data_IF_060748652362
#
_entry.id   IF_060748652362
#
_cell.length_a   1.000
_cell.length_b   1.000
_cell.length_c   1.000
_cell.angle_alpha   90.00
_cell.angle_beta   90.00
_cell.angle_gamma   90.00
#
_symmetry.space_group_name_H-M   'P 1'
#
loop_
_entity.id
_entity.type
_entity.pdbx_description
1 polymer ?
#
# COMPACT_ATOMS: atom_id res chain seq x y z
N UNK A 1 -24.10 56.48 31.67
CA UNK A 1 -23.88 57.29 32.74
C UNK A 1 -24.98 56.45 33.37
N UNK A 2 -23.96 56.20 34.71
CA UNK A 2 -24.42 55.56 36.33
C UNK A 2 -25.49 54.77 36.42
N UNK A 3 -25.13 53.69 37.22
CA UNK A 3 -25.54 53.05 38.52
C UNK A 3 -26.33 53.52 39.02
N UNK A 4 -27.49 52.61 39.57
CA UNK A 4 -27.27 51.67 41.01
C UNK A 4 -28.18 50.96 41.40
N UNK A 5 -28.38 49.98 42.03
CA UNK A 5 -28.92 49.23 43.07
C UNK A 5 -30.01 49.85 43.43
N UNK A 6 -31.42 49.29 43.84
CA UNK A 6 -31.33 49.19 45.38
C UNK A 6 -32.57 48.01 45.85
N UNK A 7 -32.45 46.79 46.61
CA UNK A 7 -33.27 46.52 47.82
C UNK A 7 -34.48 45.87 47.82
N UNK A 8 -35.04 44.94 48.39
CA UNK A 8 -34.54 44.52 49.71
C UNK A 8 -35.74 43.55 50.18
N UNK A 9 -35.18 42.62 50.89
CA UNK A 9 -35.64 41.71 51.87
C UNK A 9 -36.78 40.85 51.78
N UNK A 10 -37.48 39.62 52.10
CA UNK A 10 -37.13 39.37 53.98
C UNK A 10 -37.52 37.89 54.42
N UNK A 11 -36.52 36.72 55.08
CA UNK A 11 -37.09 35.38 55.12
C UNK A 11 -37.94 35.11 54.88
N UNK A 12 -38.18 33.53 55.50
CA UNK A 12 -38.05 32.75 56.66
C UNK A 12 -37.88 31.12 56.45
N UNK A 13 -36.93 30.19 56.95
CA UNK A 13 -36.27 29.19 57.32
C UNK A 13 -37.42 27.99 57.27
N UNK A 14 -36.91 27.02 56.42
CA UNK A 14 -37.32 25.81 56.50
C UNK A 14 -36.51 24.57 56.93
N UNK A 15 -35.69 24.53 57.92
CA UNK A 15 -34.55 23.63 57.98
C UNK A 15 -35.46 21.85 57.97
N UNK A 16 -35.31 21.28 57.54
CA UNK A 16 -35.13 19.92 57.28
C UNK A 16 -34.52 18.71 56.16
N UNK A 17 -32.93 18.31 56.22
CA UNK A 17 -32.58 17.09 55.77
C UNK A 17 -33.37 16.42 54.60
N UNK A 18 -32.69 16.70 53.57
CA UNK A 18 -32.12 15.76 52.45
C UNK A 18 -30.37 15.92 52.20
N UNK A 19 -29.60 15.03 52.61
CA UNK A 19 -28.48 15.02 52.36
C UNK A 19 -27.53 15.24 51.23
N UNK A 20 -27.79 15.93 49.76
CA UNK A 20 -26.79 15.97 48.84
C UNK A 20 -25.55 15.65 48.83
N UNK A 21 -25.15 14.34 48.51
CA UNK A 21 -24.26 13.77 48.31
C UNK A 21 -23.45 14.25 46.91
N UNK A 22 -22.20 15.00 47.66
CA UNK A 22 -21.04 15.77 46.78
C UNK A 22 -21.48 14.90 45.05
N UNK A 23 -21.99 15.90 44.00
CA UNK A 23 -21.42 15.74 42.48
C UNK A 23 -19.97 15.87 42.81
N UNK A 24 -19.22 15.05 42.43
CA UNK A 24 -18.05 15.10 42.13
C UNK A 24 -18.21 14.98 41.02
N UNK A 25 -17.37 15.99 40.04
CA UNK A 25 -17.49 15.66 38.13
C UNK A 25 -16.60 14.48 38.14
N UNK A 26 -17.43 13.67 37.67
CA UNK A 26 -16.33 12.53 37.33
C UNK A 26 -15.88 13.18 35.41
N UNK A 27 -15.06 12.41 35.75
CA UNK A 27 -14.57 12.76 34.15
C UNK A 27 -15.11 11.65 33.34
N UNK A 28 -14.95 11.55 31.87
CA UNK A 28 -16.04 10.97 31.20
C UNK A 28 -15.00 9.60 31.05
N UNK A 29 -15.83 8.67 31.27
CA UNK A 29 -15.39 7.18 31.58
C UNK A 29 -13.87 7.20 30.49
N UNK A 30 -12.78 6.53 31.48
CA UNK A 30 -11.83 5.85 30.30
C UNK A 30 -12.48 4.72 29.23
N UNK A 31 -12.51 4.91 27.99
CA UNK A 31 -12.90 4.16 26.82
C UNK A 31 -12.06 2.46 27.38
N UNK A 32 -13.14 1.68 27.17
CA UNK A 32 -12.98 0.38 28.12
C UNK A 32 -11.66 -0.12 27.13
N UNK A 33 -10.36 -0.75 28.03
CA UNK A 33 -9.46 -1.23 27.63
C UNK A 33 -9.82 -2.29 26.63
N UNK A 34 -9.85 -2.21 25.07
CA UNK A 34 -9.76 -3.45 24.39
C UNK A 34 -8.33 -3.86 24.87
N UNK A 35 -8.77 -5.40 25.16
CA UNK A 35 -7.44 -6.51 25.05
C UNK A 35 -6.78 -6.58 23.37
N UNK A 36 -5.51 -6.15 24.29
CA UNK A 36 -4.37 -6.30 22.75
C UNK A 36 -4.56 -8.04 22.61
N UNK A 37 -4.76 -8.08 21.41
CA UNK A 37 -4.89 -9.23 20.36
C UNK A 37 -3.79 -10.32 20.80
N UNK A 38 -3.85 -11.46 21.36
CA UNK A 38 -2.85 -12.33 21.64
C UNK A 38 -1.71 -12.51 20.65
N UNK A 39 -0.72 -11.96 20.76
CA UNK A 39 0.32 -12.50 19.62
C UNK A 39 0.05 -13.90 18.90
N UNK A 40 -0.15 -13.91 17.63
CA UNK A 40 -0.34 -15.24 16.82
C UNK A 40 0.74 -16.05 17.20
N UNK A 41 0.63 -17.54 17.73
CA UNK A 41 1.96 -18.55 17.73
C UNK A 41 1.77 -19.04 16.47
N UNK A 42 2.97 -19.21 15.77
CA UNK A 42 3.04 -19.72 14.52
C UNK A 42 2.71 -21.51 15.29
N UNK A 43 2.64 -22.35 13.79
CA UNK A 43 2.28 -23.57 14.62
C UNK A 43 3.66 -24.38 14.55
N UNK A 44 4.05 -25.51 14.95
CA UNK A 44 5.49 -25.88 15.35
C UNK A 44 5.81 -26.79 13.81
N UNK A 45 5.77 -26.06 12.72
CA UNK A 45 6.44 -27.07 11.67
C UNK A 45 7.53 -26.35 11.39
N UNK A 46 8.20 -25.61 11.59
CA UNK A 46 9.73 -24.94 11.91
C UNK A 46 9.76 -24.04 10.93
N UNK A 47 8.87 -23.55 9.92
CA UNK A 47 8.54 -22.68 8.98
C UNK A 47 9.24 -21.36 9.42
N UNK A 48 10.06 -20.17 8.98
CA UNK A 48 9.98 -18.84 9.04
C UNK A 48 8.94 -18.18 9.42
N UNK A 49 8.46 -17.72 10.37
CA UNK A 49 7.29 -16.57 10.55
C UNK A 49 7.66 -15.22 10.09
N UNK A 50 6.97 -14.72 9.50
CA UNK A 50 7.27 -13.36 8.96
C UNK A 50 5.86 -12.65 9.15
N UNK A 51 5.48 -11.47 9.89
CA UNK A 51 4.54 -10.73 9.83
C UNK A 51 4.85 -9.45 9.18
N UNK A 52 4.05 -9.36 8.05
CA UNK A 52 4.37 -8.15 6.82
C UNK A 52 4.33 -6.83 7.55
N UNK A 53 3.99 -6.79 8.59
CA UNK A 53 3.96 -5.30 9.09
C UNK A 53 4.40 -4.80 9.96
N UNK A 54 5.76 -5.79 10.19
CA UNK A 54 7.11 -5.57 10.94
C UNK A 54 8.22 -6.08 10.23
N UNK A 55 7.59 -6.85 9.24
CA UNK A 55 8.81 -7.40 8.01
C UNK A 55 9.21 -5.86 7.22
N UNK A 56 10.61 -6.05 6.44
CA UNK A 56 11.29 -5.20 5.58
C UNK A 56 11.73 -6.12 4.27
N UNK A 57 11.95 -5.74 3.47
CA UNK A 57 12.90 -5.87 2.08
C UNK A 57 14.00 -7.28 2.93
N UNK A 58 15.03 -7.34 3.58
CA UNK A 58 15.66 -7.46 3.70
C UNK A 58 15.19 -9.24 4.43
N UNK A 59 13.97 -8.96 4.68
CA UNK A 59 13.38 -10.53 5.35
C UNK A 59 13.24 -11.44 3.88
N UNK A 60 12.55 -10.78 2.55
CA UNK A 60 12.51 -11.54 1.84
C UNK A 60 13.86 -11.64 1.35
N UNK A 61 14.91 -11.21 1.05
CA UNK A 61 16.14 -11.78 0.32
C UNK A 61 16.66 -12.84 1.58
N UNK A 62 16.66 -12.36 2.60
CA UNK A 62 17.31 -13.37 3.38
C UNK A 62 16.93 -15.09 3.54
N UNK A 63 15.46 -14.95 2.96
CA UNK A 63 14.35 -16.43 2.86
C UNK A 63 14.41 -16.34 1.44
N UNK A 64 15.28 -15.91 0.71
CA UNK A 64 14.81 -16.80 -0.97
C UNK A 64 14.74 -17.57 -1.59
N UNK A 65 14.07 -18.27 -2.54
CA UNK A 65 14.08 -19.86 -2.25
C UNK A 65 13.83 -20.43 -0.95
N UNK A 66 13.32 -19.87 0.07
CA UNK A 66 12.83 -20.61 1.44
C UNK A 66 11.21 -20.96 1.68
N UNK A 67 10.61 -22.07 2.21
CA UNK A 67 9.36 -22.03 2.60
C UNK A 67 9.27 -21.33 3.91
N UNK A 68 8.38 -20.37 3.71
CA UNK A 68 8.09 -20.15 4.99
C UNK A 68 6.74 -19.47 5.46
N UNK A 69 6.06 -19.02 6.34
CA UNK A 69 4.74 -18.60 6.60
C UNK A 69 4.75 -17.06 6.66
N UNK A 70 3.80 -16.13 6.22
CA UNK A 70 3.30 -14.84 5.69
C UNK A 70 1.96 -14.86 6.42
N UNK A 71 2.49 -13.92 6.87
CA UNK A 71 0.73 -13.37 7.59
C UNK A 71 0.48 -11.95 7.31
N UNK A 72 -0.74 -11.48 7.28
CA UNK A 72 -0.91 -10.13 7.12
C UNK A 72 -1.91 -9.84 6.49
N UNK A 73 -1.87 -8.59 5.68
CA UNK A 73 -3.07 -7.84 5.61
C UNK A 73 -3.14 -7.80 3.91
N UNK A 74 -3.89 -8.18 2.89
CA UNK A 74 -3.38 -7.90 1.29
C UNK A 74 -3.75 -6.74 0.49
N UNK A 75 -2.74 -6.05 0.00
CA UNK A 75 -3.06 -5.03 -0.81
C UNK A 75 -3.17 -5.70 -2.33
N UNK A 76 -4.14 -4.56 -3.10
CA UNK A 76 -4.80 -5.44 -4.49
C UNK A 76 -4.35 -4.12 -5.22
N UNK A 77 -3.37 -4.79 -6.31
CA UNK A 77 -3.30 -3.42 -7.43
C UNK A 77 -3.24 -3.91 -9.15
N UNK A 78 -4.48 -3.73 -9.86
CA UNK A 78 -4.61 -4.25 -10.77
C UNK A 78 -4.82 -5.79 -10.89
N UNK A 79 -5.85 -6.20 -10.22
CA UNK A 79 -6.47 -7.63 -10.07
C UNK A 79 -5.21 -8.48 -9.50
N UNK A 80 -4.27 -7.94 -8.61
CA UNK A 80 -3.07 -9.00 -8.14
C UNK A 80 -2.75 -8.48 -6.90
N UNK A 81 -3.04 -9.30 -5.88
CA UNK A 81 -2.69 -9.46 -4.30
C UNK A 81 -1.42 -9.56 -4.49
N UNK A 82 -0.83 -8.89 -3.18
CA UNK A 82 0.00 -8.67 -2.43
C UNK A 82 0.23 -8.90 -1.01
N UNK A 83 1.73 -8.76 -0.17
CA UNK A 83 1.80 -8.34 0.63
C UNK A 83 2.51 -7.02 0.48
N UNK A 84 2.03 -5.91 1.41
CA UNK A 84 3.30 -4.79 1.61
C UNK A 84 3.85 -4.77 2.79
N UNK A 85 5.07 -5.17 2.83
CA UNK A 85 6.34 -4.70 4.15
C UNK A 85 6.31 -3.57 4.97
N UNK A 86 6.67 -3.33 6.07
CA UNK A 86 6.73 -2.19 6.74
C UNK A 86 7.55 -1.19 5.88
N UNK A 87 8.62 -1.30 5.23
CA UNK A 87 9.19 -0.57 4.32
C UNK A 87 9.00 -0.11 3.01
N UNK A 88 7.71 -0.70 2.84
CA UNK A 88 6.76 -0.43 1.41
C UNK A 88 6.97 -1.70 0.39
N UNK A 89 8.05 -2.63 0.68
CA UNK A 89 8.56 -4.01 -0.18
C UNK A 89 7.31 -4.66 -0.51
N UNK A 90 7.06 -5.08 -1.17
CA UNK A 90 6.21 -5.86 -2.22
C UNK A 90 6.62 -7.55 -2.81
N UNK A 91 5.53 -8.27 -2.39
CA UNK A 91 5.40 -9.48 -1.98
C UNK A 91 4.11 -10.12 -3.08
N UNK A 92 4.09 -10.21 -4.22
CA UNK A 92 2.91 -10.70 -5.37
C UNK A 92 2.48 -12.29 -4.55
N UNK A 93 1.63 -12.67 -4.49
CA UNK A 93 0.74 -13.51 -4.02
C UNK A 93 1.06 -14.60 -5.24
N UNK A 94 1.46 -16.28 -5.50
CA UNK A 94 1.64 -16.41 -6.47
C UNK A 94 1.38 -17.45 -6.78
N UNK A 95 0.63 -17.77 -7.55
CA UNK A 95 -0.06 -19.93 -7.98
C UNK A 95 -0.02 -20.26 -9.35
N UNK A 96 -0.32 -21.34 -10.14
CA UNK A 96 -0.15 -21.78 -11.51
C UNK A 96 -1.65 -20.95 -11.35
N UNK A 97 -1.61 -21.09 -12.97
CA UNK A 97 -2.89 -19.93 -13.91
C UNK A 97 -3.87 -21.11 -13.79
N UNK A 98 -3.76 -22.48 -14.06
CA UNK A 98 -4.24 -23.85 -14.00
C UNK A 98 -4.86 -24.21 -12.59
N UNK A 99 -3.99 -24.28 -11.93
CA UNK A 99 -4.43 -24.26 -10.74
C UNK A 99 -5.40 -23.29 -9.70
N UNK A 100 -4.93 -21.85 -9.92
CA UNK A 100 -5.99 -20.57 -9.53
C UNK A 100 -7.12 -21.28 -10.03
N UNK A 101 -7.40 -21.76 -11.73
CA UNK A 101 -8.93 -21.84 -12.27
C UNK A 101 -9.58 -22.77 -11.25
N UNK A 102 -9.03 -23.86 -10.61
CA UNK A 102 -9.96 -24.88 -10.01
C UNK A 102 -10.29 -24.24 -8.14
N UNK A 103 -10.06 -22.47 -8.01
CA UNK A 103 -10.05 -22.36 -6.79
C UNK A 103 -11.89 -22.19 -7.06
N UNK A 104 -12.31 -21.96 -5.37
CA UNK A 104 -13.64 -21.68 -5.74
C UNK A 104 -14.12 -20.20 -5.01
N UNK A 105 -15.34 -19.77 -6.05
CA UNK A 105 -15.58 -18.41 -6.56
C UNK A 105 -14.74 -17.22 -5.29
N UNK A 106 -15.58 -18.20 -3.85
CA UNK A 106 -15.29 -16.88 -2.81
C UNK A 106 -14.06 -16.98 -2.56
N UNK A 107 -13.26 -18.00 -2.37
CA UNK A 107 -11.64 -18.19 -2.05
C UNK A 107 -10.98 -16.95 -3.27
N UNK A 108 -11.21 -16.86 -4.19
CA UNK A 108 -10.84 -16.12 -5.12
C UNK A 108 -11.00 -14.98 -4.94
N UNK A 109 -12.49 -14.48 -4.22
CA UNK A 109 -12.87 -13.14 -3.75
C UNK A 109 -12.48 -12.37 -3.11
N UNK A 110 -12.00 -13.65 -1.67
CA UNK A 110 -10.95 -13.08 -0.78
C UNK A 110 -9.81 -12.86 -0.72
N UNK A 111 -8.93 -13.44 -1.95
CA UNK A 111 -7.87 -13.28 -2.33
C UNK A 111 -7.94 -11.83 -3.07
N UNK A 112 -8.99 -11.38 -3.54
CA UNK A 112 -8.81 -10.46 -4.79
C UNK A 112 -9.20 -8.72 -3.42
N UNK A 113 -9.51 -9.34 -2.47
CA UNK A 113 -10.22 -8.25 -1.19
C UNK A 113 -8.97 -7.02 -1.26
N UNK A 114 -9.34 -6.35 -0.66
CA UNK A 114 -8.45 -5.06 -0.22
C UNK A 114 -8.44 -5.23 1.21
N UNK A 115 -7.35 -5.23 2.12
CA UNK A 115 -7.26 -5.67 3.74
C UNK A 115 -7.48 -7.12 3.88
N UNK A 116 -7.86 -7.92 3.18
CA UNK A 116 -8.18 -9.17 3.21
C UNK A 116 -6.85 -9.71 4.16
N UNK A 117 -7.40 -10.30 5.45
CA UNK A 117 -6.20 -10.76 6.13
C UNK A 117 -5.66 -12.09 5.69
N UNK A 118 -4.94 -12.91 5.55
CA UNK A 118 -4.32 -14.28 4.76
C UNK A 118 -2.84 -14.52 6.31
N UNK A 119 -3.00 -15.83 5.97
CA UNK A 119 -1.35 -16.76 6.45
C UNK A 119 -1.41 -17.35 5.14
N UNK A 120 -0.44 -16.91 4.40
CA UNK A 120 -0.15 -18.16 3.35
C UNK A 120 1.60 -18.74 3.88
N UNK A 121 1.21 -19.90 3.88
CA UNK A 121 2.63 -21.30 3.22
C UNK A 121 2.88 -20.92 1.83
N UNK A 122 4.21 -20.75 1.67
CA UNK A 122 5.07 -20.03 0.42
C UNK A 122 6.41 -20.32 0.09
N UNK A 123 6.53 -20.32 -0.82
CA UNK A 123 8.13 -20.45 -1.49
C UNK A 123 8.51 -18.69 -1.59
N UNK A 124 9.68 -18.10 -1.03
CA UNK A 124 9.94 -16.63 -1.76
C UNK A 124 10.50 -17.59 -3.16
N UNK A 125 10.22 -16.57 -4.23
CA UNK A 125 10.64 -16.26 -5.61
C UNK A 125 10.61 -15.11 -6.14
N UNK A 126 12.07 -15.12 -6.94
CA UNK A 126 12.42 -14.19 -7.93
C UNK A 126 11.97 -14.86 -9.25
N UNK A 127 10.57 -14.21 -10.05
CA UNK A 127 10.29 -14.37 -11.52
C UNK A 127 10.84 -13.44 -12.31
N UNK A 128 11.83 -13.72 -13.23
CA UNK A 128 12.46 -12.93 -14.34
C UNK A 128 11.57 -13.03 -15.68
N UNK A 129 10.18 -11.94 -15.69
CA UNK A 129 9.74 -11.85 -17.16
C UNK A 129 10.71 -11.78 -17.84
N UNK A 130 9.71 -12.15 -19.83
CA UNK A 130 10.11 -12.05 -20.41
C UNK A 130 11.32 -11.29 -21.06
N UNK A 131 10.74 -9.61 -20.35
CA UNK A 131 11.74 -8.17 -20.73
C UNK A 131 12.31 -7.89 -19.43
N UNK A 132 12.78 -8.90 -18.85
CA UNK A 132 13.80 -8.55 -17.68
C UNK A 132 13.36 -8.05 -16.35
N UNK A 133 12.32 -7.83 -15.98
CA UNK A 133 11.86 -7.38 -15.49
C UNK A 133 11.68 -8.51 -13.83
N UNK A 134 11.93 -8.77 -12.68
CA UNK A 134 11.91 -9.54 -11.80
C UNK A 134 10.67 -9.14 -10.63
N UNK A 135 10.05 -9.90 -10.92
CA UNK A 135 8.61 -10.06 -9.61
C UNK A 135 9.15 -11.30 -8.69
N UNK A 136 8.94 -10.17 -7.55
CA UNK A 136 9.08 -10.45 -5.98
C UNK A 136 8.10 -11.48 -5.29
N UNK A 137 7.57 -12.38 -5.02
CA UNK A 137 6.89 -13.47 -5.05
C UNK A 137 6.58 -14.33 -4.02
N UNK A 138 5.35 -14.57 -3.73
CA UNK A 138 5.48 -15.60 -2.20
C UNK A 138 4.79 -17.13 -3.40
N UNK A 139 4.95 -18.06 -3.65
CA UNK A 139 4.73 -19.33 -4.63
C UNK A 139 4.13 -20.05 -3.73
N UNK A 140 2.64 -20.29 -3.90
CA UNK A 140 2.05 -21.40 -3.14
C UNK A 140 1.16 -22.31 -4.14
N UNK A 141 0.98 -23.49 -3.22
CA UNK A 141 0.83 -24.74 -4.36
C UNK A 141 -0.67 -25.17 -4.05
N UNK A 142 -1.93 -24.72 -3.24
CA UNK A 142 -3.08 -25.23 -3.03
C UNK A 142 -3.72 -24.54 -2.17
N UNK A 143 -5.52 -24.29 -2.09
CA UNK A 143 -6.01 -23.69 -1.26
C UNK A 143 -5.66 -24.06 0.43
N UNK A 144 -5.03 -25.25 0.49
CA UNK A 144 -4.68 -25.58 1.75
C UNK A 144 -3.59 -24.81 2.54
N UNK A 145 -2.72 -24.10 1.58
CA UNK A 145 -1.84 -23.30 2.10
C UNK A 145 -2.22 -21.67 2.64
N UNK A 146 -3.33 -21.31 2.28
CA UNK A 146 -4.04 -20.58 2.85
C UNK A 146 -5.15 -20.58 4.22
N UNK A 147 -4.70 -19.72 4.66
CA UNK A 147 -6.11 -19.72 5.99
C UNK A 147 -6.28 -18.10 6.21
N UNK A 148 -7.37 -17.87 5.48
CA UNK A 148 -8.09 -16.48 5.60
C UNK A 148 -8.76 -16.32 7.22
N UNK A 149 -8.37 -15.35 8.12
CA UNK A 149 -8.64 -14.92 9.51
C UNK A 149 -9.82 -14.14 8.81
N UNK A 150 -11.13 -13.93 9.79
CA UNK A 150 -12.58 -13.57 9.38
C UNK A 150 -12.10 -11.96 9.95
N UNK A 151 -11.29 -11.53 10.91
CA UNK A 151 -11.21 -10.38 11.87
C UNK A 151 -11.19 -9.62 10.85
N UNK A 152 -12.20 -8.15 11.42
CA UNK A 152 -11.82 -7.10 10.59
C UNK A 152 -10.98 -6.57 10.37
N UNK A 153 -9.93 -6.20 9.52
CA UNK A 153 -8.70 -5.29 9.21
C UNK A 153 -8.74 -4.20 10.39
N UNK A 154 -7.66 -4.21 11.20
CA UNK A 154 -7.56 -3.06 11.94
C UNK A 154 -7.78 -1.95 11.52
N UNK A 155 -7.87 -0.65 11.92
CA UNK A 155 -8.57 0.48 10.70
C UNK A 155 -7.28 1.00 10.05
N UNK A 156 -7.20 0.71 8.66
CA UNK A 156 -6.20 1.32 8.01
C UNK A 156 -5.56 2.55 8.19
N UNK A 157 -4.36 3.56 8.54
CA UNK A 157 -4.60 4.71 8.33
C UNK A 157 -5.09 5.35 7.37
N UNK A 158 -6.25 6.15 7.82
CA UNK A 158 -7.29 6.55 6.47
C UNK A 158 -6.41 6.92 5.16
N UNK A 159 -6.91 6.35 4.01
CA UNK A 159 -6.09 6.35 2.86
C UNK A 159 -5.62 7.31 2.63
N UNK A 160 -3.85 7.35 2.73
CA UNK A 160 -3.58 8.65 2.64
C UNK A 160 -3.84 8.95 1.38
N UNK A 161 -4.26 9.96 1.08
CA UNK A 161 -4.42 10.89 -0.22
C UNK A 161 -3.38 10.42 -1.18
N UNK A 162 -3.43 9.31 -1.91
CA UNK A 162 -2.20 9.47 -2.92
C UNK A 162 -0.84 11.03 -3.48
N UNK A 163 -0.11 11.23 -2.69
CA UNK A 163 0.16 12.35 -3.19
C UNK A 163 0.49 12.72 -4.98
N UNK A 164 0.00 13.97 -4.85
CA UNK A 164 -0.29 14.36 -6.20
C UNK A 164 1.27 15.54 -6.21
N UNK A 165 2.12 14.64 -6.71
CA UNK A 165 3.69 15.56 -7.11
C UNK A 165 3.86 16.01 -8.46
N UNK A 166 4.32 17.25 -8.55
CA UNK A 166 4.83 17.48 -10.07
C UNK A 166 6.22 17.61 -10.02
N UNK A 167 6.75 16.54 -11.00
CA UNK A 167 8.06 16.39 -11.73
C UNK A 167 9.10 17.43 -11.48
N UNK A 168 8.55 18.80 -11.64
CA UNK A 168 9.11 20.11 -12.19
C UNK A 168 9.71 20.75 -10.94
N UNK A 169 9.01 20.05 -9.17
CA UNK A 169 9.02 20.85 -8.00
C UNK A 169 9.80 19.45 -7.12
N UNK A 170 10.09 18.25 -7.45
CA UNK A 170 10.47 17.13 -6.63
C UNK A 170 11.84 17.08 -6.84
N UNK A 171 12.91 16.56 -5.83
CA UNK A 171 14.24 15.91 -6.06
C UNK A 171 14.61 14.01 -5.79
N UNK A 172 15.45 13.73 -6.63
CA UNK A 172 15.61 12.25 -5.72
C UNK A 172 15.79 12.12 -4.83
N UNK A 173 16.94 13.24 -4.20
CA UNK A 173 17.43 12.63 -2.41
C UNK A 173 16.08 12.71 -1.80
N UNK A 174 15.37 13.48 -1.97
CA UNK A 174 14.20 13.83 -0.84
C UNK A 174 13.17 13.37 -0.85
N UNK A 175 12.52 13.29 -1.96
CA UNK A 175 10.65 12.55 -2.29
C UNK A 175 11.25 11.24 -2.49
N UNK A 176 11.99 10.92 -3.45
CA UNK A 176 11.77 9.44 -3.61
C UNK A 176 11.85 8.91 -2.23
N UNK A 177 11.02 7.80 -1.68
CA UNK A 177 10.72 7.17 -0.80
C UNK A 177 10.53 5.44 -1.73
N UNK A 178 11.59 4.67 -2.04
CA UNK A 178 11.01 3.53 -2.24
C UNK A 178 10.17 2.89 -2.03
N UNK A 179 9.30 2.50 -2.55
CA UNK A 179 7.75 1.56 -2.21
C UNK A 179 7.04 2.53 -1.98
N UNK A 180 6.71 3.33 -2.03
CA UNK A 180 5.60 5.04 -1.62
C UNK A 180 4.86 4.94 -3.25
N UNK A 181 3.59 4.63 -2.64
CA UNK A 181 2.83 5.03 -3.77
C UNK A 181 2.39 6.71 -4.24
N UNK A 182 2.17 6.62 -5.34
CA UNK A 182 2.30 8.90 -5.76
C UNK A 182 1.74 8.42 -6.96
N UNK A 183 0.92 9.96 -7.24
CA UNK A 183 1.17 10.53 -8.38
C UNK A 183 1.40 11.32 -9.15
N UNK A 184 2.56 11.13 -9.84
CA UNK A 184 3.32 11.79 -10.39
C UNK A 184 2.43 12.64 -11.81
N UNK A 185 2.37 13.68 -11.73
CA UNK A 185 2.23 14.70 -13.22
C UNK A 185 3.93 15.44 -13.29
N UNK A 186 3.71 15.23 -14.86
CA UNK A 186 5.01 16.03 -15.45
C UNK A 186 4.70 15.44 -16.89
N UNK A 187 5.55 16.75 -17.52
CA UNK A 187 6.42 16.37 -19.08
C UNK A 187 7.28 14.95 -19.05
N UNK A 188 6.71 13.85 -20.32
CA UNK A 188 8.55 13.24 -20.82
C UNK A 188 8.98 14.23 -21.82
N UNK A 189 10.51 14.54 -21.10
CA UNK A 189 11.16 15.04 -21.74
C UNK A 189 12.30 14.01 -22.53
N UNK A 190 12.17 12.58 -21.98
CA UNK A 190 13.44 12.09 -22.99
C UNK A 190 12.66 10.66 -22.96
N UNK A 191 13.14 10.22 -24.20
CA UNK A 191 12.72 8.58 -24.66
C UNK A 191 14.41 7.74 -24.59
N UNK A 192 14.83 6.76 -24.16
CA UNK A 192 15.68 6.26 -23.74
C UNK A 192 15.47 4.23 -24.98
N UNK A 193 16.17 3.61 -25.64
CA UNK A 193 15.87 2.52 -25.81
C UNK A 193 16.83 1.53 -24.76
N UNK A 194 16.32 0.96 -24.02
CA UNK A 194 16.91 0.28 -22.75
C UNK A 194 16.89 -1.30 -23.43
N UNK A 195 17.41 -2.30 -22.80
CA UNK A 195 17.74 -3.79 -23.18
C UNK A 195 18.63 -4.23 -24.06
N UNK A 196 19.52 -5.53 -24.23
CA UNK A 196 20.41 -6.01 -24.89
C UNK A 196 20.06 -7.22 -25.61
N UNK A 197 18.43 -7.57 -25.33
CA UNK A 197 17.99 -8.86 -26.34
C UNK A 197 16.37 -7.92 -26.68
N UNK A 198 16.32 -7.08 -25.97
CA UNK A 198 14.38 -6.94 -26.13
C UNK A 198 14.43 -5.41 -26.10
N UNK A 199 15.08 -4.74 -27.35
CA UNK A 199 15.21 -3.06 -27.15
C UNK A 199 13.73 -2.17 -26.92
N UNK A 200 13.44 -2.03 -25.92
CA UNK A 200 12.32 -1.30 -25.41
C UNK A 200 12.20 0.49 -25.13
N UNK A 201 11.54 0.70 -25.84
CA UNK A 201 11.18 2.44 -25.75
C UNK A 201 10.66 2.87 -23.83
N UNK A 202 11.06 3.47 -23.49
CA UNK A 202 11.66 4.30 -21.96
C UNK A 202 11.02 5.32 -22.09
N UNK A 203 9.88 6.29 -21.33
CA UNK A 203 9.59 7.25 -21.18
C UNK A 203 10.30 8.22 -19.38
N UNK A 204 10.69 8.94 -20.10
CA UNK A 204 11.16 9.71 -18.75
C UNK A 204 10.73 11.04 -18.42
N UNK A 205 10.72 11.46 -17.22
CA UNK A 205 10.46 12.69 -16.69
C UNK A 205 12.27 13.44 -16.18
N UNK A 206 12.01 14.73 -16.58
CA UNK A 206 12.94 15.38 -15.34
C UNK A 206 12.49 15.94 -14.63
N UNK A 207 13.04 15.45 -13.33
CA UNK A 207 13.08 16.14 -12.37
C UNK A 207 12.96 17.90 -12.05
N UNK A 208 13.01 18.32 -10.85
CA UNK A 208 13.84 19.68 -10.66
C UNK A 208 15.39 19.66 -10.19
N UNK A 209 16.22 19.04 -9.66
CA UNK A 209 17.23 18.79 -9.31
C UNK A 209 17.79 17.89 -10.66
N UNK A 210 17.48 17.91 -11.80
CA UNK A 210 18.00 17.56 -13.33
C UNK A 210 17.60 16.13 -13.46
N UNK A 211 17.82 15.29 -12.29
CA UNK A 211 17.92 14.13 -12.35
C UNK A 211 16.28 13.55 -13.21
N UNK A 212 16.32 12.49 -13.76
CA UNK A 212 15.07 11.56 -14.55
C UNK A 212 14.68 10.65 -13.74
N UNK A 213 13.19 10.38 -14.02
CA UNK A 213 12.69 9.16 -13.78
C UNK A 213 11.85 8.44 -14.63
N UNK A 214 11.80 7.33 -14.56
CA UNK A 214 11.10 6.55 -15.62
C UNK A 214 10.08 6.17 -15.46
N UNK A 215 8.77 6.42 -16.61
CA UNK A 215 7.52 5.95 -16.15
C UNK A 215 7.37 4.53 -16.62
N UNK A 216 7.19 3.63 -16.21
CA UNK A 216 7.36 2.31 -16.54
C UNK A 216 5.84 0.95 -16.04
N UNK A 217 5.70 0.50 -17.02
CA UNK A 217 5.38 -0.75 -16.65
C UNK A 217 5.80 -2.16 -17.48
N UNK A 218 5.36 -3.32 -16.62
CA UNK A 218 5.48 -4.05 -17.57
C UNK A 218 5.21 -4.81 -19.07
N UNK A 219 4.00 -4.46 -19.28
CA UNK A 219 2.95 -4.96 -20.03
C UNK A 219 3.17 -3.56 -21.36
N UNK A 220 3.62 -2.43 -21.11
CA UNK A 220 3.97 -1.31 -21.52
C UNK A 220 4.03 -1.61 -23.40
N UNK A 221 4.53 -2.27 -23.77
CA UNK A 221 4.97 -3.17 -25.43
C UNK A 221 3.48 -3.59 -25.69
N UNK A 222 3.15 -4.39 -24.71
CA UNK A 222 1.58 -4.72 -25.34
C UNK A 222 0.19 -3.86 -25.58
N UNK A 223 0.30 -2.62 -24.75
CA UNK A 223 -0.54 -1.51 -25.25
C UNK A 223 -1.21 -1.12 -26.75
N UNK A 224 -2.40 -0.52 -26.73
CA UNK A 224 -2.77 -0.53 -27.82
C UNK A 224 -1.68 0.99 -28.44
N UNK A 225 -1.42 0.64 -30.18
CA UNK A 225 -0.82 1.73 -30.71
C UNK A 225 -0.71 3.03 -30.70
N UNK A 226 -2.17 3.90 -30.24
CA UNK A 226 -2.79 4.97 -30.03
C UNK A 226 -2.19 5.40 -28.21
N UNK A 227 -2.02 4.28 -27.58
CA UNK A 227 -1.57 4.42 -26.46
C UNK A 227 0.19 4.33 -26.18
N UNK A 228 0.53 3.35 -26.99
CA UNK A 228 2.24 3.93 -27.20
C UNK A 228 2.69 5.25 -28.03
N UNK A 229 2.06 5.68 -28.67
CA UNK A 229 2.02 6.85 -29.87
C UNK A 229 2.20 8.28 -28.60
N UNK A 230 1.19 8.57 -27.45
CA UNK A 230 1.07 9.08 -26.57
C UNK A 230 2.23 8.92 -25.42
N UNK A 231 2.23 7.92 -25.06
CA UNK A 231 3.42 7.58 -23.75
C UNK A 231 4.57 7.37 -24.52
N UNK A 232 5.08 7.10 -25.68
CA UNK A 232 6.59 6.80 -25.91
C UNK A 232 6.58 8.92 -27.21
N UNK A 233 6.43 9.09 -26.72
CA UNK A 233 6.63 10.97 -27.30
C UNK A 233 7.06 11.67 -26.25
N UNK A 234 8.23 12.75 -26.82
CA UNK A 234 8.71 13.93 -26.04
C UNK A 234 7.98 15.27 -25.96
N UNK A 235 7.28 15.10 -24.81
CA UNK A 235 6.92 16.58 -24.78
C UNK A 235 5.09 16.50 -24.48
N UNK A 236 4.82 14.80 -24.66
CA UNK A 236 3.48 14.52 -23.53
C UNK A 236 3.61 14.43 -22.19
N UNK A 237 2.48 15.72 -22.04
CA UNK A 237 2.14 15.69 -20.45
C UNK A 237 0.90 14.55 -20.04
N UNK A 238 1.42 13.99 -18.58
CA UNK A 238 0.48 12.84 -18.01
C UNK A 238 0.79 13.04 -16.37
N UNK A 239 -0.29 12.28 -15.91
CA UNK A 239 -0.39 11.87 -14.49
C UNK A 239 -0.35 10.68 -14.49
N UNK A 240 0.69 9.83 -13.71
CA UNK A 240 0.76 8.62 -13.44
C UNK A 240 0.69 8.46 -12.18
N UNK A 241 -0.18 7.27 -11.81
CA UNK A 241 -0.29 6.89 -10.90
C UNK A 241 0.67 5.34 -10.30
N UNK A 242 1.40 5.75 -9.16
CA UNK A 242 2.31 4.32 -9.24
C UNK A 242 3.28 3.77 -8.06
N UNK A 243 4.06 3.56 -7.82
CA UNK A 243 5.03 3.34 -6.97
C UNK A 243 6.77 3.92 -7.34
N UNK A 244 7.20 4.32 -6.55
CA UNK A 244 8.79 4.87 -6.59
C UNK A 244 9.32 3.73 -6.50
N UNK A 245 10.01 3.09 -7.26
CA UNK A 245 10.85 1.56 -7.41
C UNK A 245 12.65 2.00 -8.22
N UNK A 246 13.08 1.00 -7.66
CA UNK A 246 14.66 1.41 -7.98
C UNK A 246 15.06 -0.13 -8.22
N UNK A 247 15.31 -0.36 -9.42
CA UNK A 247 16.22 -1.72 -10.24
C UNK A 247 17.30 -1.51 -10.81
N UNK A 248 17.25 -1.21 -11.98
CA UNK A 248 18.09 -0.53 -12.71
C UNK A 248 18.39 0.76 -12.74
N UNK A 249 16.90 1.60 -12.78
CA UNK A 249 17.13 3.06 -12.47
C UNK A 249 15.77 3.18 -12.31
N UNK A 250 15.82 4.47 -11.38
CA UNK A 250 14.30 4.74 -10.84
C UNK A 250 13.12 5.09 -11.58
N UNK A 251 12.19 4.70 -11.06
CA UNK A 251 10.86 4.61 -11.83
C UNK A 251 9.63 4.52 -11.22
N UNK A 252 8.44 5.46 -11.49
CA UNK A 252 7.64 4.99 -11.14
C UNK A 252 7.07 3.85 -11.92
N UNK A 253 6.57 2.69 -11.18
CA UNK A 253 5.90 1.68 -11.61
C UNK A 253 4.50 1.31 -11.78
N UNK A 254 4.15 2.02 -12.09
CA UNK A 254 2.26 1.87 -12.53
C UNK A 254 1.99 0.41 -13.01
N UNK A 255 0.95 -0.33 -12.66
CA UNK A 255 0.38 -1.27 -13.30
C UNK A 255 -0.24 -1.67 -14.21
N UNK A 256 -1.05 -0.39 -14.56
CA UNK A 256 -2.31 -0.27 -15.72
C UNK A 256 -1.94 1.03 -16.39
N UNK A 257 -2.96 1.00 -17.96
CA UNK A 257 -3.48 2.43 -18.46
C UNK A 257 -4.00 3.17 -17.63
N UNK A 258 -5.01 2.41 -16.81
CA UNK A 258 -6.55 3.28 -15.86
C UNK A 258 -5.55 4.24 -14.48
N UNK A 259 -4.07 3.77 -14.49
CA UNK A 259 -3.60 4.96 -13.60
C UNK A 259 -2.56 5.85 -14.56
N UNK A 260 -2.79 5.96 -16.14
CA UNK A 260 -1.77 6.79 -16.65
C UNK A 260 -3.52 8.13 -16.92
N UNK A 261 -3.54 9.57 -16.84
CA UNK A 261 -3.96 10.35 -17.49
C UNK A 261 -3.17 10.62 -18.22
N UNK A 262 -3.40 10.97 -19.54
CA UNK A 262 -3.21 12.07 -21.01
C UNK A 262 -3.61 12.94 -21.12
N UNK A 263 -2.96 14.32 -20.67
CA UNK A 263 -3.20 15.70 -20.58
C UNK A 263 -2.83 16.36 -22.05
N UNK A 264 -3.90 17.10 -22.26
CA UNK A 264 -3.98 17.79 -24.60
C UNK A 264 -3.15 18.92 -24.11
#
# INVERSE_FOLDING_TARGET
MKKRNLLLWLSVWLLLLGAMSCHKDEAPPLPPDIPEEPPYVPPADGLKYIEAKDAVQADFINNLNQTVRVHGHLVVRSGRSAFEFKDHFRVELYIDRAKLATFPADIKAKLLKEGQELTIVGKFIEFTTGNGFVKKQIEYKSIQDLVFDNTPPPPRPPAETIPLLEASKITMAKDFVQGKEIRLHGVITHLRILGVKNFTTRAFMTLADGNEIQIYNEDQNTYPQEIKDKLFKVGTELTVRGIFNEYYTREVLYNSLDDITFHN
#
